data_IF_514457228392
#
_entry.id   IF_514457228392
#
_cell.length_a   1.000
_cell.length_b   1.000
_cell.length_c   1.000
_cell.angle_alpha   90.00
_cell.angle_beta   90.00
_cell.angle_gamma   90.00
#
_symmetry.space_group_name_H-M   'P 1'
#
loop_
_entity.id
_entity.type
_entity.pdbx_description
1 polymer ?
#
# COMPACT_ATOMS: atom_id res chain seq x y z
N UNK A 1 -8.69 26.60 -13.65
CA UNK A 1 -9.10 25.45 -13.22
C UNK A 1 -8.79 25.01 -11.92
N UNK A 2 -9.98 24.15 -11.34
CA UNK A 2 -9.79 23.83 -10.04
C UNK A 2 -8.42 22.79 -10.22
N UNK A 3 -7.61 22.58 -9.58
CA UNK A 3 -6.65 22.39 -9.16
C UNK A 3 -6.92 20.83 -8.81
N UNK A 4 -6.80 19.33 -9.60
CA UNK A 4 -7.35 17.72 -9.46
C UNK A 4 -6.17 17.10 -8.99
N UNK A 5 -6.91 16.56 -7.51
CA UNK A 5 -6.29 15.94 -6.88
C UNK A 5 -6.52 14.68 -7.42
N UNK A 6 -5.17 13.62 -7.18
CA UNK A 6 -5.21 12.03 -7.45
C UNK A 6 -6.01 11.60 -6.03
N UNK A 7 -5.15 12.10 -4.98
CA UNK A 7 -5.80 11.95 -3.30
C UNK A 7 -5.83 12.96 -2.66
N UNK A 8 -7.07 13.46 -2.12
CA UNK A 8 -7.59 13.92 -1.23
C UNK A 8 -7.90 14.03 0.09
N UNK A 9 -7.13 14.21 1.42
CA UNK A 9 -7.62 14.24 2.90
C UNK A 9 -8.09 15.48 3.20
N UNK A 10 -9.46 15.17 3.84
CA UNK A 10 -10.09 17.02 4.33
C UNK A 10 -10.21 16.97 6.05
N UNK A 11 -9.43 17.14 6.50
CA UNK A 11 -10.11 17.30 7.73
C UNK A 11 -10.35 15.98 8.59
N UNK A 12 -9.31 15.06 8.66
CA UNK A 12 -9.48 13.97 8.99
C UNK A 12 -9.22 13.10 10.31
N UNK A 13 -10.30 12.31 10.88
CA UNK A 13 -9.90 12.22 12.03
C UNK A 13 -9.86 10.94 12.32
N UNK A 14 -9.18 10.02 12.76
CA UNK A 14 -9.29 8.66 12.84
C UNK A 14 -8.96 7.98 13.97
N UNK A 15 -9.93 7.37 14.70
CA UNK A 15 -9.82 6.31 16.00
C UNK A 15 -9.38 5.24 15.71
N UNK A 16 -8.30 4.47 16.55
CA UNK A 16 -8.14 3.08 16.79
C UNK A 16 -8.52 3.05 18.26
N UNK A 17 -9.57 1.55 17.89
CA UNK A 17 -10.06 1.06 19.11
C UNK A 17 -11.32 2.42 19.70
N UNK A 18 -10.42 2.88 21.20
CA UNK A 18 -11.25 3.99 22.05
C UNK A 18 -10.60 5.23 21.95
N UNK A 19 -9.29 4.98 21.38
CA UNK A 19 -8.04 6.37 21.41
C UNK A 19 -8.31 6.88 20.00
N UNK A 20 -8.81 8.41 20.03
CA UNK A 20 -8.03 9.27 18.91
C UNK A 20 -6.72 9.37 18.56
N UNK A 21 -6.01 9.04 17.35
CA UNK A 21 -4.67 8.82 16.76
C UNK A 21 -4.73 9.95 15.73
N UNK A 22 -5.53 10.20 14.91
CA UNK A 22 -5.42 11.37 14.06
C UNK A 22 -6.14 12.40 14.43
N UNK A 23 -5.56 13.26 13.68
CA UNK A 23 -6.58 14.45 14.46
C UNK A 23 -6.31 15.47 13.68
N UNK A 24 -7.79 16.50 12.71
CA UNK A 24 -7.37 17.58 12.03
C UNK A 24 -6.35 17.27 10.50
N UNK A 25 -6.37 15.89 9.98
CA UNK A 25 -5.17 15.72 8.77
C UNK A 25 -5.57 16.50 7.88
N UNK A 26 -4.84 16.95 7.10
CA UNK A 26 -5.31 17.39 5.54
C UNK A 26 -4.01 16.92 4.41
N UNK A 27 -4.50 16.44 3.74
CA UNK A 27 -3.08 15.97 2.37
C UNK A 27 -3.95 16.63 1.25
N UNK A 28 -3.00 16.32 0.12
CA UNK A 28 -3.17 16.67 -1.16
C UNK A 28 -2.63 16.38 -1.95
N UNK A 29 -2.66 15.15 -2.72
CA UNK A 29 -1.58 14.56 -3.74
C UNK A 29 -2.36 14.68 -5.31
N UNK A 30 -0.99 15.14 -6.43
CA UNK A 30 -1.54 14.90 -7.23
C UNK A 30 -0.87 13.77 -7.95
N UNK A 31 -1.61 13.36 -9.08
CA UNK A 31 -0.80 12.26 -10.23
C UNK A 31 0.28 12.66 -10.83
N UNK A 32 1.18 11.68 -10.18
CA UNK A 32 2.86 11.41 -10.66
C UNK A 32 4.02 12.16 -9.49
N UNK A 33 2.97 12.39 -8.28
CA UNK A 33 3.69 13.20 -7.66
C UNK A 33 4.31 12.25 -6.68
N UNK A 34 5.56 11.83 -6.16
CA UNK A 34 6.02 11.03 -4.37
C UNK A 34 5.84 11.55 -3.36
N UNK A 35 5.41 11.18 -2.34
CA UNK A 35 5.48 12.11 -1.06
C UNK A 35 5.90 11.34 -0.37
N UNK A 36 6.76 11.93 0.93
CA UNK A 36 7.57 11.02 2.16
C UNK A 36 6.46 11.32 3.10
N UNK A 37 6.15 10.47 3.97
CA UNK A 37 5.48 11.00 5.53
C UNK A 37 5.98 10.64 6.64
N UNK A 38 6.84 11.66 7.06
CA UNK A 38 8.09 11.45 8.14
C UNK A 38 7.38 11.42 9.33
N UNK A 39 7.75 11.58 11.04
CA UNK A 39 7.66 11.60 11.94
C UNK A 39 7.97 10.61 13.06
N UNK A 40 7.97 10.83 13.91
CA UNK A 40 8.62 10.03 15.28
C UNK A 40 7.36 8.83 15.37
N UNK A 41 7.76 7.96 15.83
CA UNK A 41 7.64 6.27 16.19
C UNK A 41 6.28 6.73 17.07
N UNK A 42 4.83 5.96 16.61
CA UNK A 42 3.71 6.66 17.38
C UNK A 42 3.06 7.84 16.51
N UNK A 43 3.53 8.72 15.80
CA UNK A 43 2.68 9.64 15.34
C UNK A 43 1.45 9.38 14.41
N UNK A 44 1.55 8.19 14.39
CA UNK A 44 0.15 8.11 13.27
C UNK A 44 0.49 8.06 12.17
N UNK A 45 1.42 7.55 11.24
CA UNK A 45 1.55 7.42 10.31
C UNK A 45 1.05 6.41 9.12
N UNK A 46 1.40 4.60 10.09
CA UNK A 46 0.71 3.87 9.64
C UNK A 46 -1.02 4.07 9.69
N UNK A 47 -1.41 4.81 11.04
CA UNK A 47 -2.60 4.75 11.26
C UNK A 47 -3.78 5.52 9.95
N UNK A 48 -2.58 6.63 9.21
CA UNK A 48 -3.01 7.28 8.32
C UNK A 48 -3.29 6.60 6.72
N UNK A 49 -2.12 5.66 6.68
CA UNK A 49 -2.15 4.65 5.82
C UNK A 49 -3.44 3.80 5.74
N UNK A 50 -3.43 3.00 7.16
CA UNK A 50 -4.42 2.43 7.02
C UNK A 50 -5.69 2.77 7.17
N UNK A 51 -6.37 4.11 7.66
CA UNK A 51 -7.06 4.64 7.13
C UNK A 51 -7.82 5.08 5.46
N UNK A 52 -6.68 5.29 4.60
CA UNK A 52 -6.88 5.21 3.36
C UNK A 52 -7.24 4.21 2.73
N UNK A 53 -6.40 3.11 3.34
CA UNK A 53 -6.60 1.51 2.70
C UNK A 53 -7.91 0.89 3.41
N UNK A 54 -8.58 1.62 4.64
CA UNK A 54 -9.94 1.04 5.31
C UNK A 54 -9.89 -0.01 5.89
N UNK A 55 -8.76 -0.47 6.73
CA UNK A 55 -8.45 -1.17 7.78
C UNK A 55 -9.63 -1.33 8.72
N UNK A 56 -10.09 -2.66 9.05
CA UNK A 56 -11.46 -2.35 9.86
C UNK A 56 -11.53 -2.23 11.13
N UNK A 57 -10.41 -2.18 11.83
CA UNK A 57 -10.00 -1.73 13.34
C UNK A 57 -9.99 -0.36 13.28
N UNK A 58 -10.30 0.62 12.45
CA UNK A 58 -9.65 2.13 12.11
C UNK A 58 -10.97 2.67 11.59
N UNK A 59 -11.65 3.46 12.55
CA UNK A 59 -12.35 4.40 12.51
C UNK A 59 -12.46 5.84 12.22
N UNK A 60 -12.53 6.46 11.22
CA UNK A 60 -12.86 7.63 10.86
C UNK A 60 -13.93 7.92 11.07
N UNK A 61 -13.73 9.75 11.81
CA UNK A 61 -14.80 10.16 12.84
C UNK A 61 -15.60 11.26 12.56
N UNK A 62 -14.59 12.06 11.58
CA UNK A 62 -14.55 13.37 10.71
C UNK A 62 -14.04 13.16 9.74
N UNK A 63 -14.39 13.91 8.48
CA UNK A 63 -13.63 14.31 7.19
C UNK A 63 -14.09 13.14 5.93
N UNK A 64 -13.15 13.61 5.40
CA UNK A 64 -13.05 12.45 4.17
C UNK A 64 -12.25 12.33 3.36
N UNK A 65 -11.92 10.99 2.34
CA UNK A 65 -10.90 10.65 1.73
C UNK A 65 -11.41 10.29 0.35
N UNK A 66 -10.89 11.82 -0.14
CA UNK A 66 -11.43 11.44 -2.25
C UNK A 66 -10.20 10.57 -2.79
N UNK A 67 -10.32 10.30 -3.08
CA UNK A 67 -9.75 9.41 -4.21
C UNK A 67 -10.31 9.56 -5.85
N UNK A 68 -9.52 9.89 -6.99
CA UNK A 68 -10.03 10.62 -8.61
C UNK A 68 -11.28 11.51 -7.96
N UNK A 69 -11.60 11.92 -7.40
CA UNK A 69 -12.64 12.64 -7.40
C UNK A 69 -13.84 12.24 -6.33
N UNK A 70 -13.87 11.12 -5.88
CA UNK A 70 -14.84 10.58 -5.33
C UNK A 70 -14.26 10.10 -3.69
N UNK A 71 -15.22 10.35 -2.96
CA UNK A 71 -14.90 9.64 -1.54
C UNK A 71 -14.93 8.14 -1.31
N UNK A 72 -13.68 7.58 -0.60
CA UNK A 72 -13.91 5.98 -0.80
C UNK A 72 -14.02 5.41 0.89
N UNK A 73 -14.87 6.69 2.02
CA UNK A 73 -15.69 6.21 2.94
C UNK A 73 -16.49 5.08 2.55
N UNK A 74 -16.22 4.42 3.39
CA UNK A 74 -17.50 2.99 3.60
C UNK A 74 -17.47 2.17 2.34
N UNK A 75 -16.11 2.52 1.82
CA UNK A 75 -15.61 1.45 0.83
C UNK A 75 -14.67 -0.14 1.64
N UNK A 76 -15.16 -1.06 1.52
CA UNK A 76 -14.39 -2.37 2.28
C UNK A 76 -12.87 -2.08 1.11
N UNK A 77 -12.20 -2.95 1.86
CA UNK A 77 -10.65 -2.64 1.21
C UNK A 77 -10.25 -3.23 0.21
N UNK A 78 -11.34 -4.35 -0.60
CA UNK A 78 -11.07 -5.01 -2.10
C UNK A 78 -11.23 -3.83 -2.81
N UNK A 79 -12.73 -3.20 -2.52
CA UNK A 79 -12.87 -1.91 -3.55
C UNK A 79 -11.82 -0.60 -3.87
N UNK A 80 -11.36 -0.58 -2.80
CA UNK A 80 -10.23 0.38 -2.79
C UNK A 80 -9.32 0.14 -2.99
N UNK A 81 -8.49 -1.44 -3.34
CA UNK A 81 -7.59 -1.73 -4.09
C UNK A 81 -7.72 -2.40 -5.39
N UNK A 82 -9.07 -2.35 -5.62
CA UNK A 82 -9.43 -2.56 -7.06
C UNK A 82 -9.64 -1.13 -7.97
N UNK A 83 -9.67 0.18 -7.40
CA UNK A 83 -9.72 1.26 -7.54
C UNK A 83 -8.29 1.73 -7.82
N UNK A 84 -7.16 0.93 -7.06
CA UNK A 84 -5.83 1.37 -7.42
C UNK A 84 -4.95 1.77 -6.18
N UNK A 85 -5.51 1.80 -4.99
CA UNK A 85 -4.81 2.00 -3.58
C UNK A 85 -4.22 1.14 -3.39
N UNK A 86 -2.65 1.00 -3.24
CA UNK A 86 -1.53 -0.24 -2.63
C UNK A 86 -1.24 0.36 -1.22
N UNK A 87 -0.92 -0.76 -0.47
CA UNK A 87 0.10 -0.73 0.84
C UNK A 87 0.99 -1.75 0.21
N UNK A 88 2.56 -1.03 0.43
CA UNK A 88 3.49 -2.09 0.86
C UNK A 88 3.97 -1.94 2.22
N UNK A 89 4.01 -3.49 2.82
CA UNK A 89 4.42 -3.92 3.56
C UNK A 89 6.01 -3.48 4.18
N UNK A 90 6.86 -3.21 5.20
CA UNK A 90 8.12 -3.33 5.68
C UNK A 90 8.47 -4.89 5.68
N UNK A 91 7.73 -5.38 5.68
CA UNK A 91 7.82 -7.01 5.91
C UNK A 91 6.43 -7.46 5.55
N UNK A 92 6.50 -8.34 4.24
CA UNK A 92 5.31 -8.75 3.55
C UNK A 92 4.96 -9.98 4.56
N UNK A 93 3.34 -10.58 4.25
CA UNK A 93 3.15 -11.87 5.04
C UNK A 93 3.87 -12.67 4.12
N UNK A 94 4.07 -13.63 5.00
CA UNK A 94 4.06 -15.10 4.31
C UNK A 94 2.67 -16.04 4.65
N UNK A 95 2.57 -15.82 3.21
CA UNK A 95 1.01 -17.06 3.06
C UNK A 95 1.52 -18.34 2.66
N UNK A 96 0.78 -19.62 3.65
CA UNK A 96 1.36 -20.62 2.78
C UNK A 96 0.54 -21.79 2.45
N UNK A 97 0.75 -22.26 1.78
CA UNK A 97 -0.34 -23.05 0.45
C UNK A 97 -0.66 -22.13 -0.33
N UNK A 98 -0.25 -20.94 -0.46
CA UNK A 98 -0.85 -19.98 -1.75
C UNK A 98 0.69 -19.80 -2.79
N UNK A 99 0.84 -20.79 -4.23
CA UNK A 99 1.75 -19.86 -4.59
C UNK A 99 1.92 -18.98 -5.39
N UNK A 100 3.19 -18.14 -5.67
CA UNK A 100 3.06 -16.75 -5.60
C UNK A 100 2.59 -16.49 -7.24
N UNK A 101 2.78 -17.98 -8.51
CA UNK A 101 1.71 -17.28 -9.40
C UNK A 101 0.77 -17.15 -9.25
N UNK A 102 -0.35 -18.21 -8.19
CA UNK A 102 -2.05 -18.34 -8.39
C UNK A 102 -2.27 -16.90 -8.01
N UNK A 103 -1.39 -16.52 -6.81
CA UNK A 103 -1.81 -15.16 -6.31
C UNK A 103 -1.97 -13.51 -7.42
N UNK A 104 -0.40 -13.66 -8.50
CA UNK A 104 -0.71 -12.77 -9.40
C UNK A 104 -1.87 -13.12 -10.31
N UNK A 105 -1.84 -14.51 -11.05
CA UNK A 105 -3.63 -14.79 -11.30
C UNK A 105 -4.93 -13.90 -10.70
N UNK A 106 -4.88 -14.00 -9.41
CA UNK A 106 -6.05 -13.62 -8.84
C UNK A 106 -6.30 -12.57 -8.55
N UNK A 107 -5.02 -11.58 -9.25
CA UNK A 107 -4.93 -10.05 -9.13
C UNK A 107 -4.94 -9.44 -10.58
N UNK A 108 -5.73 -10.21 -11.05
CA UNK A 108 -6.42 -9.68 -12.99
C UNK A 108 -5.27 -9.67 -13.71
N UNK A 109 -3.72 -10.03 -13.70
CA UNK A 109 -3.26 -10.24 -14.47
C UNK A 109 -3.21 -11.67 -15.53
N UNK A 110 -2.48 -11.25 -16.74
CA UNK A 110 -2.46 -12.32 -17.39
C UNK A 110 -1.13 -13.43 -17.54
N UNK A 111 -1.78 -14.51 -17.57
CA UNK A 111 -0.55 -15.89 -17.37
C UNK A 111 0.71 -15.25 -18.12
N UNK A 112 0.59 -14.56 -19.17
CA UNK A 112 1.81 -14.04 -20.06
C UNK A 112 2.50 -13.02 -19.44
N UNK A 113 1.75 -11.85 -19.40
CA UNK A 113 2.37 -11.20 -18.13
C UNK A 113 3.70 -11.33 -17.38
N UNK A 114 2.90 -11.98 -16.02
CA UNK A 114 3.37 -12.80 -15.30
C UNK A 114 4.83 -13.22 -16.08
N UNK A 115 4.58 -14.24 -16.67
CA UNK A 115 5.74 -14.99 -17.51
C UNK A 115 6.76 -14.05 -17.72
N UNK A 116 6.46 -12.97 -18.59
CA UNK A 116 7.42 -12.02 -19.46
C UNK A 116 7.95 -11.02 -18.23
N UNK A 117 6.93 -10.91 -16.88
CA UNK A 117 8.12 -10.07 -16.30
C UNK A 117 8.79 -11.02 -14.89
N UNK A 118 8.04 -12.20 -14.77
CA UNK A 118 9.20 -13.34 -14.00
C UNK A 118 10.61 -13.49 -14.68
N UNK A 119 10.21 -13.60 -16.24
CA UNK A 119 11.62 -13.83 -16.96
C UNK A 119 12.36 -12.39 -16.82
N UNK A 120 12.20 -11.23 -16.89
CA UNK A 120 12.98 -9.89 -17.10
C UNK A 120 13.83 -10.02 -15.68
N UNK A 121 12.87 -10.31 -14.13
CA UNK A 121 13.08 -9.97 -13.32
C UNK A 121 13.77 -11.70 -12.61
N UNK A 122 14.30 -12.27 -13.61
CA UNK A 122 15.13 -13.67 -13.19
C UNK A 122 14.52 -14.10 -11.98
N UNK A 123 13.29 -14.48 -11.35
CA UNK A 123 12.49 -14.84 -10.58
C UNK A 123 11.46 -16.12 -10.80
N UNK A 124 11.48 -16.44 -11.95
CA UNK A 124 10.38 -18.01 -12.59
C UNK A 124 10.40 -18.69 -11.45
N UNK A 125 11.60 -19.21 -11.05
CA UNK A 125 11.91 -20.51 -9.69
C UNK A 125 10.82 -20.02 -8.46
N UNK A 126 10.29 -18.70 -8.29
CA UNK A 126 9.58 -18.09 -7.21
C UNK A 126 8.16 -17.98 -7.21
N UNK A 127 7.47 -18.37 -8.86
CA UNK A 127 6.84 -18.46 -9.04
C UNK A 127 6.21 -19.62 -8.61
N UNK A 128 5.92 -20.63 -8.49
CA UNK A 128 5.73 -21.89 -7.91
C UNK A 128 6.21 -22.11 -6.24
N UNK A 129 6.68 -21.35 -5.89
CA UNK A 129 7.14 -21.15 -4.03
C UNK A 129 5.59 -20.32 -3.54
N UNK A 130 5.42 -21.11 -1.92
CA UNK A 130 4.09 -20.11 -1.11
C UNK A 130 4.80 -18.97 -1.55
N UNK A 131 4.16 -17.78 -0.96
CA UNK A 131 4.25 -16.38 -1.06
C UNK A 131 5.45 -15.90 0.05
N UNK A 132 6.47 -14.91 -0.12
CA UNK A 132 7.41 -14.84 0.65
C UNK A 132 8.10 -15.87 2.07
N UNK A 133 8.00 -17.19 1.49
CA UNK A 133 8.41 -18.07 2.65
C UNK A 133 9.43 -18.55 2.15
N UNK A 134 10.41 -18.07 2.75
CA UNK A 134 12.44 -18.96 2.45
C UNK A 134 12.56 -18.00 1.33
N UNK A 135 12.42 -16.93 1.22
CA UNK A 135 12.61 -15.61 0.31
C UNK A 135 14.23 -15.12 1.14
N UNK A 136 14.94 -14.83 0.34
CA UNK A 136 16.29 -13.96 0.79
C UNK A 136 15.64 -12.61 0.23
N UNK A 137 16.43 -11.71 1.12
CA UNK A 137 16.05 -10.11 1.38
C UNK A 137 15.86 -9.32 -0.16
N UNK A 138 16.87 -10.35 -0.94
CA UNK A 138 16.75 -9.67 -2.55
C UNK A 138 15.32 -10.28 -2.85
N UNK A 139 15.07 -11.92 -2.97
CA UNK A 139 13.97 -12.07 -3.45
C UNK A 139 12.76 -11.47 -3.43
N UNK A 140 12.90 -11.52 -1.82
CA UNK A 140 11.38 -10.48 -1.09
C UNK A 140 10.96 -8.74 -2.09
N UNK A 141 12.41 -8.55 -2.05
CA UNK A 141 12.19 -6.71 -2.60
C UNK A 141 11.98 -7.21 -4.36
N UNK A 142 12.56 -8.21 -5.05
CA UNK A 142 11.88 -8.38 -6.40
C UNK A 142 10.89 -9.03 -6.88
N UNK A 143 10.39 -9.82 -5.87
CA UNK A 143 8.95 -10.10 -5.53
C UNK A 143 8.08 -9.21 -5.02
N UNK A 144 8.19 -8.24 -4.55
CA UNK A 144 7.29 -6.47 -4.16
C UNK A 144 7.16 -5.89 -5.87
N UNK A 145 8.43 -5.62 -6.22
CA UNK A 145 8.99 -5.15 -7.52
C UNK A 145 8.27 -5.64 -8.79
N UNK A 146 7.94 -7.01 -9.18
CA UNK A 146 7.29 -7.84 -9.68
C UNK A 146 5.57 -7.39 -9.45
N UNK A 147 5.30 -7.67 -8.10
CA UNK A 147 3.76 -7.14 -8.01
C UNK A 147 3.66 -5.78 -8.23
N UNK A 148 4.30 -4.60 -7.90
CA UNK A 148 4.12 -3.22 -8.13
C UNK A 148 3.67 -3.14 -9.93
N UNK A 149 4.36 -3.66 -10.69
CA UNK A 149 4.84 -3.68 -12.27
C UNK A 149 3.27 -4.15 -12.41
N UNK A 150 2.63 -5.36 -11.99
CA UNK A 150 1.33 -6.21 -12.56
C UNK A 150 0.47 -5.53 -12.06
N UNK A 151 0.29 -4.98 -10.28
CA UNK A 151 -1.05 -4.68 -10.39
C UNK A 151 -1.61 -3.31 -10.26
N UNK A 152 -0.59 -2.70 -10.89
CA UNK A 152 -1.06 -1.40 -11.74
C UNK A 152 -1.65 -0.26 -10.80
N UNK A 153 -0.86 -0.05 -9.23
CA UNK A 153 -1.39 0.83 -8.42
C UNK A 153 -1.16 2.09 -9.26
N UNK A 154 -1.94 3.65 -8.47
CA UNK A 154 -1.87 4.94 -9.03
C UNK A 154 -1.70 5.32 -7.69
N UNK A 155 -1.35 4.55 -6.40
CA UNK A 155 -0.75 5.22 -5.17
C UNK A 155 -0.45 4.11 -4.50
N UNK A 156 0.70 4.13 -4.18
CA UNK A 156 1.52 2.92 -3.30
C UNK A 156 2.14 3.69 -2.09
N UNK A 157 1.51 3.53 -0.98
CA UNK A 157 1.88 3.50 0.31
C UNK A 157 3.26 2.74 0.78
N UNK A 158 4.63 3.04 1.16
CA UNK A 158 5.60 2.31 1.76
C UNK A 158 5.28 2.55 3.07
N UNK A 159 5.54 1.80 4.15
CA UNK A 159 6.00 2.01 5.33
C UNK A 159 7.87 2.24 5.31
N UNK A 160 8.23 2.83 5.88
CA UNK A 160 9.44 3.07 6.30
C UNK A 160 9.75 3.29 7.84
N UNK A 161 10.68 2.75 8.61
CA UNK A 161 10.98 2.73 9.83
C UNK A 161 12.23 2.93 10.34
N UNK A 162 12.23 3.82 9.93
CA UNK A 162 13.79 4.63 10.20
C UNK A 162 14.10 4.87 11.89
N UNK A 163 14.92 4.06 12.18
CA UNK A 163 15.67 4.11 14.00
C UNK A 163 16.80 5.11 13.68
N UNK A 164 16.58 6.16 14.77
CA UNK A 164 17.24 7.39 14.39
C UNK A 164 18.79 6.81 15.00
N UNK A 165 19.44 5.81 14.93
CA UNK A 165 20.96 5.50 15.63
C UNK A 165 21.86 5.49 14.46
N UNK A 166 21.51 6.31 13.66
CA UNK A 166 22.59 6.66 12.35
C UNK A 166 22.11 6.83 10.97
N UNK A 167 21.90 8.36 11.13
CA UNK A 167 21.71 9.19 10.44
C UNK A 167 22.32 10.58 10.96
N UNK A 168 23.61 11.01 11.31
CA UNK A 168 24.72 11.86 11.13
C UNK A 168 25.91 11.38 9.91
N UNK A 169 25.95 12.06 8.93
CA UNK A 169 26.55 12.74 7.87
C UNK A 169 25.79 13.77 7.11
#
# INVERSE_FOLDING_TARGET
MKKKYLLEIKNLWVKAEKKLILKEINLSISEGESHIIFGPNGSGKSTLLGAIMGLPHLKVTKGDIIFKGNSILGLPIYERARKGIGIGFQNPPVIRGVKLKKFLEIINTSQKEIQDVAKELNIKKLLERDINREFSGGEKKTCEIMQLLLQKYYVLFEIYSFSYKSMLV
#
